data_IF_055015727535
#
_entry.id   IF_055015727535
#
_cell.length_a   1.000
_cell.length_b   1.000
_cell.length_c   1.000
_cell.angle_alpha   90.00
_cell.angle_beta   90.00
_cell.angle_gamma   90.00
#
_symmetry.space_group_name_H-M   'P 1'
#
loop_
_entity.id
_entity.type
_entity.pdbx_description
1 polymer ?
#
# COMPACT_ATOMS: atom_id res chain seq x y z
N UNK A 1 -10.98 -21.17 14.45
CA UNK A 1 -9.56 -20.45 13.91
C UNK A 1 -9.22 -20.68 12.72
N UNK A 2 -9.11 -20.67 11.57
CA UNK A 2 -8.82 -20.83 9.98
C UNK A 2 -7.28 -20.95 10.15
N UNK A 3 -6.81 -22.34 10.20
CA UNK A 3 -5.94 -23.09 9.51
C UNK A 3 -5.00 -22.81 8.81
N UNK A 4 -5.91 -22.37 7.71
CA UNK A 4 -5.37 -21.71 6.89
C UNK A 4 -4.78 -20.29 6.78
N UNK A 5 -5.24 -19.70 7.45
CA UNK A 5 -4.87 -17.77 8.17
C UNK A 5 -3.40 -18.05 8.82
N UNK A 6 -3.58 -19.07 9.88
CA UNK A 6 -2.67 -19.46 10.89
C UNK A 6 -1.29 -20.25 10.08
N UNK A 7 -1.65 -20.88 8.95
CA UNK A 7 -0.59 -21.41 8.28
C UNK A 7 -0.30 -20.22 7.36
N UNK A 8 -0.84 -19.42 6.87
CA UNK A 8 -0.03 -18.45 5.85
C UNK A 8 0.36 -17.38 6.45
N UNK A 9 0.06 -16.94 8.04
CA UNK A 9 0.80 -16.21 8.65
C UNK A 9 2.45 -16.58 9.37
N UNK A 10 2.38 -17.87 9.24
CA UNK A 10 3.91 -18.94 9.83
C UNK A 10 4.39 -18.94 8.74
N UNK A 11 3.79 -19.10 7.51
CA UNK A 11 4.75 -19.07 6.42
C UNK A 11 5.35 -18.02 6.06
N UNK A 12 4.25 -16.52 6.12
CA UNK A 12 5.14 -15.21 5.89
C UNK A 12 6.13 -14.88 7.30
N UNK A 13 5.59 -15.36 7.77
CA UNK A 13 7.13 -14.92 9.48
C UNK A 13 8.32 -15.82 8.92
N UNK A 14 8.62 -17.22 8.46
CA UNK A 14 9.74 -17.96 8.10
C UNK A 14 10.27 -17.23 6.96
N UNK A 15 9.40 -17.04 5.79
CA UNK A 15 9.92 -15.92 4.43
C UNK A 15 10.98 -14.77 5.09
N UNK A 16 10.08 -13.68 5.76
CA UNK A 16 10.93 -12.82 6.20
C UNK A 16 12.03 -13.20 7.15
N UNK A 17 11.75 -14.01 7.74
CA UNK A 17 13.47 -14.46 8.71
C UNK A 17 15.10 -14.68 7.50
N UNK A 18 14.49 -15.68 6.44
CA UNK A 18 14.95 -15.78 5.48
C UNK A 18 15.85 -15.22 4.74
N UNK A 19 14.66 -14.02 4.58
CA UNK A 19 14.80 -12.93 3.86
C UNK A 19 16.08 -11.98 4.80
N UNK A 20 15.62 -12.19 5.62
CA UNK A 20 16.97 -10.86 6.52
C UNK A 20 18.56 -11.34 6.29
N UNK A 21 18.70 -12.83 6.37
CA UNK A 21 19.73 -13.35 6.18
C UNK A 21 20.45 -12.95 4.71
N UNK A 22 19.45 -13.34 3.69
CA UNK A 22 19.95 -12.88 2.31
C UNK A 22 20.11 -11.38 2.35
N UNK A 23 19.66 -10.62 2.88
CA UNK A 23 19.97 -9.21 3.09
C UNK A 23 20.85 -8.42 3.71
N UNK A 24 21.49 -9.90 4.34
CA UNK A 24 22.54 -9.25 5.23
C UNK A 24 24.18 -10.17 3.92
N UNK A 25 23.94 -11.05 3.16
CA UNK A 25 24.69 -10.95 1.80
C UNK A 25 25.42 -9.68 0.92
N UNK A 26 25.91 -9.67 0.39
CA UNK A 26 26.61 -8.63 -0.69
C UNK A 26 26.19 -8.78 -1.99
N UNK A 27 25.47 -7.75 -2.23
CA UNK A 27 25.29 -7.22 -3.90
C UNK A 27 23.73 -6.84 -3.98
N UNK A 28 23.58 -6.04 -4.62
CA UNK A 28 22.75 -5.40 -5.01
C UNK A 28 21.48 -6.08 -5.86
N UNK A 29 21.70 -7.05 -6.54
CA UNK A 29 20.66 -7.32 -6.97
C UNK A 29 20.12 -8.69 -6.16
N UNK A 30 21.13 -9.58 -5.35
CA UNK A 30 20.42 -9.53 -4.36
C UNK A 30 20.19 -9.74 -3.45
N UNK A 31 19.84 -7.95 -2.95
CA UNK A 31 19.15 -7.34 -1.81
C UNK A 31 17.48 -7.44 -2.75
N UNK A 32 18.24 -6.61 -3.84
CA UNK A 32 16.30 -6.36 -4.72
C UNK A 32 15.59 -7.73 -4.95
N UNK A 33 16.33 -8.76 -4.87
CA UNK A 33 15.52 -10.18 -4.71
C UNK A 33 15.08 -10.23 -3.72
N UNK A 34 15.70 -10.42 -2.43
CA UNK A 34 15.09 -10.19 -1.25
C UNK A 34 14.17 -10.01 -0.63
N UNK A 35 14.19 -8.22 -0.90
CA UNK A 35 13.49 -7.25 -0.94
C UNK A 35 11.89 -7.63 -2.11
N UNK A 36 11.99 -8.37 -2.61
CA UNK A 36 10.40 -9.40 -3.78
C UNK A 36 10.28 -9.84 -3.02
N UNK A 37 11.02 -11.12 -2.11
CA UNK A 37 10.32 -12.25 -1.38
C UNK A 37 9.66 -11.50 -0.37
N UNK A 38 10.43 -10.18 0.63
CA UNK A 38 9.69 -10.17 1.92
C UNK A 38 8.58 -8.83 1.63
N UNK A 39 8.30 -8.36 0.42
CA UNK A 39 7.40 -7.72 0.21
C UNK A 39 6.07 -8.42 -0.37
N UNK A 40 6.40 -9.70 -0.67
CA UNK A 40 5.50 -10.95 -0.63
C UNK A 40 4.77 -11.38 0.40
N UNK A 41 6.24 -11.52 1.31
CA UNK A 41 5.47 -12.42 2.70
C UNK A 41 4.22 -10.85 3.53
N UNK A 42 5.07 -10.10 3.52
CA UNK A 42 4.07 -8.93 4.24
C UNK A 42 3.01 -8.24 3.59
N UNK A 43 2.51 -8.84 2.02
CA UNK A 43 1.16 -8.97 1.29
C UNK A 43 0.37 -9.96 1.64
N UNK A 44 0.90 -11.30 1.88
CA UNK A 44 0.54 -12.37 2.78
C UNK A 44 -0.03 -12.42 3.79
N UNK A 45 0.91 -11.60 4.65
CA UNK A 45 0.51 -11.70 6.19
C UNK A 45 -0.32 -10.36 6.42
N UNK A 46 -0.68 -9.52 5.48
CA UNK A 46 -1.35 -8.21 5.83
C UNK A 46 -2.82 -8.82 5.13
N UNK A 47 -2.88 -9.68 3.96
CA UNK A 47 -4.01 -10.47 3.64
C UNK A 47 -4.98 -11.12 4.74
N UNK A 48 -4.16 -12.11 5.06
CA UNK A 48 -4.35 -13.07 6.00
C UNK A 48 -4.69 -12.46 7.76
N UNK A 49 -4.12 -11.49 7.85
CA UNK A 49 -4.99 -10.58 9.09
C UNK A 49 -6.09 -9.84 8.68
N UNK A 50 -6.10 -9.02 7.67
CA UNK A 50 -7.93 -8.53 7.15
C UNK A 50 -8.67 -9.29 6.75
N UNK A 51 -8.09 -10.63 6.27
CA UNK A 51 -9.25 -11.63 6.12
C UNK A 51 -9.96 -12.45 7.03
N UNK A 52 -9.20 -12.52 7.93
CA UNK A 52 -9.02 -13.04 9.08
C UNK A 52 -9.68 -12.92 10.62
N UNK A 53 -8.94 -12.99 11.81
CA UNK A 53 -9.38 -11.87 12.90
C UNK A 53 -9.06 -10.84 13.27
N UNK A 54 -8.53 -10.31 12.42
CA UNK A 54 -8.02 -8.96 11.67
C UNK A 54 -7.17 -8.00 12.48
N UNK A 55 -6.58 -7.12 12.30
CA UNK A 55 -6.22 -5.89 13.24
C UNK A 55 -7.60 -5.46 13.68
N UNK A 56 -7.42 -4.80 14.98
CA UNK A 56 -8.74 -4.09 15.71
C UNK A 56 -8.23 -2.66 15.34
N UNK A 57 -9.79 -2.16 15.15
CA UNK A 57 -9.39 -0.57 14.22
C UNK A 57 -9.19 0.37 15.63
N UNK A 58 -8.19 1.68 15.23
CA UNK A 58 -7.86 2.41 16.22
C UNK A 58 -8.33 3.96 15.24
N UNK A 59 -8.09 4.89 16.36
CA UNK A 59 -8.66 6.25 15.33
C UNK A 59 -6.78 6.93 14.76
N UNK A 60 -7.34 6.94 13.82
CA UNK A 60 -5.83 7.91 13.17
C UNK A 60 -6.68 8.72 11.77
N UNK A 61 -5.55 9.48 11.49
CA UNK A 61 -5.84 10.51 10.76
C UNK A 61 -5.83 10.14 9.62
N UNK A 62 -6.47 9.63 8.64
CA UNK A 62 -6.64 9.09 6.95
C UNK A 62 -5.07 10.39 6.34
N UNK A 63 -5.46 11.27 6.17
CA UNK A 63 -4.99 12.39 5.56
C UNK A 63 -3.80 13.17 6.20
N UNK A 64 -3.24 12.81 6.96
CA UNK A 64 -2.02 12.81 8.00
C UNK A 64 -1.29 11.64 7.91
N UNK A 65 -1.68 10.73 7.93
CA UNK A 65 -1.17 9.15 7.79
C UNK A 65 -0.87 9.00 6.24
N UNK A 66 -1.75 9.47 5.33
CA UNK A 66 -1.07 9.53 4.01
C UNK A 66 0.03 10.39 3.50
N UNK A 67 -0.35 11.73 4.10
CA UNK A 67 1.12 12.65 3.74
C UNK A 67 2.22 11.83 4.02
N UNK A 68 2.34 11.65 5.25
CA UNK A 68 3.97 10.85 5.88
C UNK A 68 4.27 10.08 5.04
N UNK A 69 3.31 8.75 4.03
CA UNK A 69 3.17 8.01 3.68
C UNK A 69 4.07 8.58 1.97
N UNK A 70 3.12 9.41 1.59
CA UNK A 70 3.88 9.99 0.17
C UNK A 70 5.33 10.56 0.51
N UNK A 71 5.22 11.34 1.98
CA UNK A 71 6.70 12.19 1.97
C UNK A 71 7.51 10.93 1.98
N UNK A 72 7.64 10.17 2.53
CA UNK A 72 8.69 8.94 2.82
C UNK A 72 8.72 8.26 1.31
N UNK A 73 8.07 8.07 0.49
CA UNK A 73 8.11 7.39 -0.45
C UNK A 73 8.76 8.77 -1.69
N UNK A 74 8.49 10.07 -1.80
CA UNK A 74 9.41 10.82 -2.32
C UNK A 74 10.66 11.12 -1.63
N UNK A 75 11.48 10.39 -0.37
CA UNK A 75 12.83 10.40 0.17
C UNK A 75 13.10 9.05 -1.05
N UNK A 76 12.69 8.27 -1.22
CA UNK A 76 13.21 7.14 -1.39
C UNK A 76 12.94 6.59 -2.91
N UNK A 77 12.12 7.36 -3.29
CA UNK A 77 11.88 7.14 -4.82
C UNK A 77 12.65 8.41 -5.39
N UNK A 78 13.55 7.91 -6.97
CA UNK A 78 14.61 8.70 -7.47
C UNK A 78 13.41 9.14 -8.67
N UNK A 79 12.29 10.08 -8.04
CA UNK A 79 11.54 10.63 -9.22
C UNK A 79 11.40 12.01 -8.97
N UNK A 80 11.59 12.91 -9.79
CA UNK A 80 11.03 14.41 -8.86
C UNK A 80 9.42 14.29 -8.40
N UNK A 81 9.64 15.49 -7.69
CA UNK A 81 8.19 15.51 -6.36
C UNK A 81 7.23 16.22 -7.13
N UNK A 82 7.22 16.68 -8.49
CA UNK A 82 5.98 16.88 -8.99
C UNK A 82 5.19 16.12 -10.12
N UNK A 83 6.43 14.69 -9.88
CA UNK A 83 5.53 13.69 -10.77
C UNK A 83 4.84 12.73 -9.69
N UNK A 84 5.03 12.86 -7.94
CA UNK A 84 4.07 12.49 -6.73
C UNK A 84 3.66 13.33 -6.14
N UNK A 85 2.18 13.64 -6.52
CA UNK A 85 1.53 14.72 -5.59
C UNK A 85 0.84 14.47 -5.04
N UNK A 86 0.25 15.28 -3.63
CA UNK A 86 -0.28 14.82 -2.22
C UNK A 86 -1.08 15.98 -2.09
N UNK A 87 -2.61 15.75 -2.25
CA UNK A 87 -2.94 17.17 -1.14
C UNK A 87 -4.32 16.94 -0.63
N UNK A 88 -4.65 17.30 0.61
CA UNK A 88 -6.00 17.21 1.38
C UNK A 88 -6.49 18.52 1.55
N UNK A 89 -8.03 18.13 2.05
CA UNK A 89 -8.91 19.35 1.89
C UNK A 89 -8.61 20.16 3.49
N UNK A 90 -7.52 20.39 4.35
CA UNK A 90 -7.30 21.21 5.31
C UNK A 90 -7.88 20.76 6.08
N UNK A 91 -8.61 19.95 6.59
CA UNK A 91 -9.52 19.60 7.48
C UNK A 91 -8.91 17.80 8.11
N UNK A 92 -8.82 17.57 9.27
CA UNK A 92 -8.18 16.33 9.56
C UNK A 92 -9.39 15.25 9.13
N UNK A 93 -9.18 14.03 8.91
CA UNK A 93 -10.36 12.83 8.37
C UNK A 93 -10.20 11.65 9.29
N UNK A 94 -10.62 12.13 10.51
CA UNK A 94 -10.49 10.89 11.55
C UNK A 94 -11.27 9.88 11.16
N UNK A 95 -11.05 8.32 11.07
CA UNK A 95 -11.18 7.32 11.05
C UNK A 95 -11.03 5.84 11.56
N UNK A 96 -11.75 4.90 11.80
CA UNK A 96 -11.74 3.73 12.63
C UNK A 96 -10.78 2.83 12.06
N UNK A 97 -9.51 2.91 11.66
CA UNK A 97 -8.87 1.61 11.31
C UNK A 97 -7.87 1.38 11.67
N UNK A 98 -7.10 -0.27 11.17
CA UNK A 98 -6.00 -0.35 11.42
C UNK A 98 -4.29 0.28 10.89
N UNK A 99 -3.82 1.65 11.55
CA UNK A 99 -2.97 2.38 10.17
C UNK A 99 -1.53 1.25 10.10
N UNK A 100 -1.21 0.39 10.13
CA UNK A 100 -0.10 -0.65 9.29
C UNK A 100 -1.05 -0.87 8.22
N UNK A 101 -2.13 -1.33 8.03
CA UNK A 101 -3.00 -1.99 6.85
C UNK A 101 -3.29 -0.85 6.40
N UNK A 102 -3.50 0.08 6.54
CA UNK A 102 -3.71 1.68 5.70
C UNK A 102 -2.33 1.97 4.86
N UNK A 103 -1.11 1.68 5.56
CA UNK A 103 -0.30 1.98 5.32
C UNK A 103 0.60 0.90 4.44
N UNK A 104 -0.22 -0.30 4.30
CA UNK A 104 0.23 -1.79 3.37
C UNK A 104 -0.67 -1.25 2.12
N UNK A 105 -1.76 -0.92 2.09
CA UNK A 105 -2.92 -0.72 1.01
C UNK A 105 -2.08 0.59 -0.09
N UNK A 106 -1.94 1.91 0.51
CA UNK A 106 -1.32 2.66 -0.01
C UNK A 106 -0.30 2.49 -0.96
N UNK A 107 1.01 2.17 0.03
CA UNK A 107 1.86 1.61 -0.50
C UNK A 107 2.06 1.04 -1.94
N UNK A 108 1.16 0.02 -1.26
CA UNK A 108 1.16 -1.26 -2.42
C UNK A 108 0.27 -0.89 -4.09
N UNK A 109 -0.78 0.67 -3.64
CA UNK A 109 -1.20 1.46 -4.85
C UNK A 109 -0.32 2.57 -5.52
N UNK A 110 0.58 2.84 -4.29
CA UNK A 110 1.61 3.51 -4.94
C UNK A 110 2.80 2.78 -5.96
N UNK A 111 3.22 1.85 -5.46
CA UNK A 111 4.02 0.61 -6.62
C UNK A 111 3.33 0.67 -7.33
N UNK A 112 2.18 0.02 -7.67
CA UNK A 112 1.76 -0.34 -8.97
C UNK A 112 1.49 1.12 -9.77
N UNK A 113 1.10 2.07 -9.26
CA UNK A 113 0.98 3.13 -10.91
C UNK A 113 2.60 3.65 -10.56
N UNK A 114 3.82 3.54 -10.10
CA UNK A 114 5.20 3.78 -10.12
C UNK A 114 5.59 2.67 -11.37
N UNK A 115 5.18 1.14 -11.16
CA UNK A 115 5.71 -0.07 -12.03
C UNK A 115 5.22 0.46 -13.27
N UNK A 116 4.07 0.77 -13.14
CA UNK A 116 3.13 0.35 -14.96
C UNK A 116 2.81 1.79 -15.28
N UNK A 117 2.97 2.63 -14.74
CA UNK A 117 2.54 4.20 -14.65
C UNK A 117 3.59 4.67 -16.17
N UNK A 118 4.27 3.50 -16.48
CA UNK A 118 5.28 4.11 -17.94
C UNK A 118 6.67 4.16 -17.73
N UNK A 119 7.30 5.51 -18.63
CA UNK A 119 8.52 5.91 -18.32
C UNK A 119 8.67 7.51 -17.32
N UNK A 120 7.77 8.00 -17.01
CA UNK A 120 7.89 8.94 -16.61
C UNK A 120 6.39 8.88 -15.67
N UNK A 121 6.17 8.05 -14.49
CA UNK A 121 5.26 8.29 -13.77
C UNK A 121 4.45 8.72 -12.90
N UNK A 122 3.53 9.42 -13.28
CA UNK A 122 2.72 10.67 -12.85
C UNK A 122 1.91 10.03 -11.57
N UNK A 123 1.89 10.53 -10.34
CA UNK A 123 0.58 9.88 -9.74
C UNK A 123 0.31 10.95 -8.55
N UNK A 124 -1.32 11.59 -8.87
CA UNK A 124 -1.71 12.09 -7.27
C UNK A 124 -2.73 11.36 -6.44
N UNK A 125 -2.07 11.62 -4.96
CA UNK A 125 -2.65 11.31 -4.12
C UNK A 125 -3.48 12.69 -2.94
N UNK A 126 -4.90 12.32 -3.56
CA UNK A 126 -5.82 13.37 -2.41
C UNK A 126 -6.74 12.86 -1.63
N UNK A 127 -6.75 13.42 -0.77
CA UNK A 127 -7.64 13.28 0.72
C UNK A 127 -8.91 14.33 0.71
N UNK A 128 -10.00 13.76 0.92
CA UNK A 128 -11.06 14.01 0.56
C UNK A 128 -12.01 14.12 2.05
N UNK A 129 -12.94 15.11 2.24
CA UNK A 129 -14.11 14.75 2.64
C UNK A 129 -15.05 14.55 1.97
N UNK A 130 -16.28 13.50 2.17
CA UNK A 130 -17.25 13.51 0.95
C UNK A 130 -18.39 13.30 2.10
N UNK A 131 -19.06 14.17 2.38
CA UNK A 131 -20.28 13.80 3.48
C UNK A 131 -19.68 13.21 4.77
N UNK A 132 -20.13 12.18 5.09
CA UNK A 132 -19.58 11.94 6.38
C UNK A 132 -18.57 10.43 6.02
N UNK A 133 -17.84 10.82 5.18
CA UNK A 133 -16.66 9.55 4.52
C UNK A 133 -15.62 10.58 4.45
N UNK A 134 -14.38 9.89 5.07
CA UNK A 134 -13.23 10.14 4.70
C UNK A 134 -12.74 9.65 2.74
N UNK A 135 -11.97 10.04 2.28
CA UNK A 135 -12.07 9.58 0.64
C UNK A 135 -10.44 9.80 0.60
N UNK A 136 -9.92 8.87 0.00
CA UNK A 136 -8.45 8.86 -0.43
C UNK A 136 -8.70 8.30 -2.35
N UNK A 137 -8.38 9.47 -2.38
CA UNK A 137 -8.11 9.07 -4.45
C UNK A 137 -6.40 9.16 -4.80
N UNK A 138 -6.32 8.00 -5.24
CA UNK A 138 -4.67 7.78 -6.01
C UNK A 138 -5.43 7.83 -7.47
N UNK A 139 -4.45 8.39 -8.37
CA UNK A 139 -4.98 8.48 -10.03
C UNK A 139 -3.45 8.24 -10.64
N UNK A 140 -2.85 7.53 -11.46
CA UNK A 140 -1.71 7.62 -12.30
C UNK A 140 -2.22 8.42 -13.74
N UNK A 141 -1.25 8.44 -14.41
CA UNK A 141 -1.58 8.72 -15.89
C UNK A 141 -1.17 7.43 -17.26
N UNK A 142 -0.83 6.53 -16.44
CA UNK A 142 -0.24 5.27 -16.82
C UNK A 142 -1.18 4.99 -18.32
N UNK A 143 -0.64 3.66 -18.68
CA UNK A 143 -1.48 2.99 -19.97
C UNK A 143 -2.81 2.51 -19.80
N UNK A 144 -3.10 2.27 -18.54
CA UNK A 144 -4.20 1.55 -17.79
C UNK A 144 -4.11 0.42 -17.74
N UNK A 145 -5.69 -0.53 -16.83
CA UNK A 145 -5.60 -1.93 -17.01
C UNK A 145 -6.88 -2.13 -18.22
N UNK A 146 -6.59 -3.12 -19.09
CA UNK A 146 -7.12 -3.55 -20.36
C UNK A 146 -8.29 -4.46 -19.69
N UNK A 147 -9.62 -4.16 -20.07
CA UNK A 147 -10.91 -4.47 -19.25
C UNK A 147 -11.08 -5.92 -19.10
N UNK A 148 -10.18 -6.62 -19.95
CA UNK A 148 -10.49 -8.20 -19.82
C UNK A 148 -9.33 -8.79 -18.66
N UNK A 149 -8.95 -7.93 -18.16
CA UNK A 149 -7.84 -7.58 -16.61
C UNK A 149 -8.27 -7.27 -15.40
N UNK A 150 -9.30 -6.16 -16.10
CA UNK A 150 -9.75 -5.71 -14.48
C UNK A 150 -10.60 -5.93 -13.88
N UNK A 151 -11.27 -7.05 -13.81
CA UNK A 151 -11.79 -8.44 -13.38
C UNK A 151 -10.83 -9.10 -12.58
N UNK A 152 -10.18 -9.73 -12.76
CA UNK A 152 -8.73 -10.41 -12.40
C UNK A 152 -7.95 -9.70 -11.81
N UNK A 153 -7.68 -8.00 -11.29
CA UNK A 153 -6.65 -7.49 -10.45
C UNK A 153 -7.07 -6.75 -9.24
N UNK A 154 -8.57 -7.73 -9.23
CA UNK A 154 -9.46 -7.39 -7.90
C UNK A 154 -9.49 -8.65 -7.47
N UNK A 155 -9.09 -10.34 -8.26
CA UNK A 155 -8.75 -11.40 -7.22
C UNK A 155 -7.30 -11.89 -7.08
N UNK A 156 -7.56 -11.87 -5.60
CA UNK A 156 -6.76 -12.32 -5.07
C UNK A 156 -5.70 -13.59 -5.96
N UNK A 157 -4.23 -13.34 -6.01
CA UNK A 157 -3.42 -14.07 -6.53
C UNK A 157 -3.53 -14.28 -7.95
N UNK A 158 -4.81 -13.86 -8.56
CA UNK A 158 -4.93 -14.23 -10.33
C UNK A 158 -3.02 -13.81 -11.07
N UNK A 159 -2.85 -13.18 -10.84
CA UNK A 159 -1.51 -12.30 -11.52
C UNK A 159 -0.22 -12.69 -10.99
N UNK A 160 -0.08 -13.86 -10.00
CA UNK A 160 0.88 -14.55 -9.45
C UNK A 160 1.75 -14.86 -10.67
N UNK A 161 1.86 -15.18 -11.95
CA UNK A 161 2.51 -15.65 -13.01
C UNK A 161 4.06 -14.44 -12.70
N UNK A 162 4.13 -13.85 -11.78
CA UNK A 162 5.43 -13.25 -11.89
C UNK A 162 5.55 -12.75 -10.69
N UNK A 163 6.57 -12.80 -9.62
CA UNK A 163 6.56 -12.82 -8.33
C UNK A 163 6.60 -11.36 -7.49
N UNK A 164 5.90 -10.30 -8.42
CA UNK A 164 6.48 -8.97 -7.53
C UNK A 164 5.11 -8.83 -6.87
N UNK A 165 4.86 -9.50 -5.67
CA UNK A 165 3.82 -9.06 -4.81
C UNK A 165 2.55 -9.68 -4.32
N UNK A 166 2.51 -11.04 -5.64
CA UNK A 166 1.76 -12.16 -5.44
C UNK A 166 0.16 -11.67 -6.13
N UNK A 167 -0.24 -10.24 -6.45
CA UNK A 167 -1.40 -10.15 -6.94
C UNK A 167 -2.22 -9.69 -5.64
N UNK A 168 -1.65 -9.41 -4.53
CA UNK A 168 -2.44 -9.02 -3.58
C UNK A 168 -2.76 -7.49 -3.43
N UNK A 169 -1.99 -6.90 -4.28
CA UNK A 169 -2.07 -5.03 -3.66
C UNK A 169 -3.63 -4.56 -3.87
N UNK A 170 -4.09 -5.05 -4.87
CA UNK A 170 -5.40 -4.25 -5.14
C UNK A 170 -6.41 -4.95 -4.39
N UNK A 171 -6.61 -6.27 -4.33
CA UNK A 171 -7.61 -7.01 -3.33
C UNK A 171 -6.97 -6.40 -1.74
N UNK A 172 -5.83 -6.57 -1.42
CA UNK A 172 -5.72 -5.74 -0.19
C UNK A 172 -6.23 -4.58 0.36
N UNK A 173 -6.61 -3.61 -0.66
CA UNK A 173 -7.43 -2.48 -0.60
C UNK A 173 -8.96 -2.59 -0.74
N UNK A 174 -9.14 -3.87 -1.39
CA UNK A 174 -10.67 -4.12 -1.43
C UNK A 174 -11.26 -4.83 0.14
N UNK A 175 -10.13 -5.67 0.80
CA UNK A 175 -10.58 -5.93 1.98
C UNK A 175 -10.37 -5.22 3.12
N UNK A 176 -9.60 -4.44 3.10
CA UNK A 176 -8.92 -3.20 4.10
C UNK A 176 -10.44 -2.81 4.02
N UNK A 177 -11.11 -1.81 2.82
CA UNK A 177 -12.24 -1.13 3.03
C UNK A 177 -13.20 -1.89 3.57
N UNK A 178 -13.66 -3.28 3.05
CA UNK A 178 -14.94 -4.16 3.65
C UNK A 178 -14.39 -4.10 5.12
N UNK A 179 -13.44 -4.37 5.73
CA UNK A 179 -13.26 -4.63 7.13
C UNK A 179 -13.26 -3.54 7.89
N UNK A 180 -13.16 -2.11 7.73
CA UNK A 180 -13.39 -1.29 8.48
C UNK A 180 -14.68 -0.26 8.26
N UNK A 181 -15.61 -0.72 6.79
CA UNK A 181 -16.80 -0.51 6.83
C UNK A 181 -16.90 0.41 5.50
N UNK A 182 -16.18 0.43 5.18
CA UNK A 182 -15.55 1.31 3.50
C UNK A 182 -15.99 1.05 2.41
N UNK A 183 -15.47 1.65 1.38
CA UNK A 183 -15.18 1.02 0.03
C UNK A 183 -14.05 1.33 -0.89
N UNK A 184 -14.01 0.22 -1.98
CA UNK A 184 -12.49 0.50 -2.60
C UNK A 184 -13.44 0.30 -3.96
N UNK A 185 -13.24 1.17 -4.92
CA UNK A 185 -12.89 1.19 -6.76
C UNK A 185 -12.17 1.66 -7.32
N UNK A 186 -11.97 0.55 -8.68
CA UNK A 186 -11.22 1.08 -9.70
C UNK A 186 -11.27 1.02 -10.56
N UNK A 187 -11.43 2.75 -11.27
CA UNK A 187 -11.18 3.17 -12.44
C UNK A 187 -10.20 2.72 -13.48
N UNK A 188 -10.60 2.29 -14.45
CA UNK A 188 -9.49 2.10 -15.69
C UNK A 188 -9.71 2.16 -17.06
N UNK A 189 -9.29 2.92 -17.98
CA UNK A 189 -9.27 3.04 -19.42
C UNK A 189 -7.95 3.22 -20.37
N UNK A 190 -7.56 2.27 -20.65
CA UNK A 190 -6.36 2.43 -21.92
C UNK A 190 -6.19 3.36 -22.36
N UNK A 191 -5.40 3.68 -22.08
CA UNK A 191 -4.48 4.82 -22.44
C UNK A 191 -5.19 6.21 -21.20
N UNK A 192 -5.30 5.96 -20.56
CA UNK A 192 -6.16 6.93 -19.36
C UNK A 192 -5.68 6.49 -18.04
N UNK A 193 -5.24 6.00 -17.80
CA UNK A 193 -4.16 5.55 -16.63
C UNK A 193 -5.42 4.36 -15.61
N UNK A 194 -5.18 4.74 -13.99
CA UNK A 194 -5.72 4.64 -13.21
C UNK A 194 -6.10 5.08 -12.10
N UNK A 195 -7.81 5.24 -11.58
CA UNK A 195 -8.45 5.80 -10.71
C UNK A 195 -8.61 4.90 -9.41
N UNK A 196 -7.86 4.80 -8.43
CA UNK A 196 -8.20 4.39 -7.41
C UNK A 196 -8.95 4.94 -6.24
N UNK A 197 -9.83 4.84 -5.58
CA UNK A 197 -10.38 5.26 -4.08
C UNK A 197 -11.39 4.55 -3.34
N UNK A 198 -10.71 5.22 -2.04
CA UNK A 198 -10.64 4.26 -1.10
C UNK A 198 -11.32 5.50 -0.06
N UNK A 199 -12.63 4.47 0.25
CA UNK A 199 -13.68 5.66 0.97
C UNK A 199 -14.03 4.96 2.27
N UNK A 200 -13.84 5.56 3.81
CA UNK A 200 -13.91 4.48 4.80
C UNK A 200 -14.65 6.08 5.65
N UNK A 201 -15.91 5.39 6.73
CA UNK A 201 -16.32 6.38 7.57
C UNK A 201 -16.05 7.40 8.10
N UNK A 202 -16.23 8.35 8.53
CA UNK A 202 -15.91 9.42 9.35
C UNK A 202 -15.86 8.70 10.72
N UNK A 203 -15.15 8.72 11.81
CA UNK A 203 -15.61 8.54 13.27
C UNK A 203 -15.46 9.63 14.01
N UNK A 204 -16.40 10.03 15.14
CA UNK A 204 -16.33 11.56 16.12
C UNK A 204 -15.09 11.45 17.12
N UNK A 205 -14.13 12.30 17.11
CA UNK A 205 -13.10 11.89 18.00
C UNK A 205 -12.71 13.14 18.78
N UNK A 206 -12.57 13.58 20.36
CA UNK A 206 -12.02 14.78 20.91
C UNK A 206 -10.63 14.66 20.89
N UNK A 207 -10.19 13.85 20.02
CA UNK A 207 -8.51 14.38 20.18
C UNK A 207 -7.76 12.75 19.11
N UNK A 208 -7.10 13.57 17.93
CA UNK A 208 -6.61 12.32 17.49
C UNK A 208 -5.07 12.30 18.19
N UNK A 209 -4.64 11.04 17.42
CA UNK A 209 -3.31 10.35 17.65
C UNK A 209 -2.06 11.43 16.42
N UNK A 210 -0.96 11.45 17.24
CA UNK A 210 -0.38 12.15 16.49
C UNK A 210 0.24 11.38 15.77
N UNK A 211 0.21 11.85 14.11
CA UNK A 211 0.68 10.93 12.89
C UNK A 211 1.72 10.55 12.90
N UNK A 212 2.26 9.60 12.07
CA UNK A 212 3.71 9.05 11.96
C UNK A 212 4.38 9.76 11.22
N UNK A 213 5.79 10.48 11.15
CA UNK A 213 6.69 11.51 10.46
C UNK A 213 7.42 10.30 9.60
N UNK A 214 7.38 11.27 8.36
CA UNK A 214 8.27 9.98 7.51
C UNK A 214 9.77 10.05 7.67
N UNK A 215 10.35 10.65 8.57
CA UNK A 215 11.64 10.30 8.96
C UNK A 215 11.93 8.58 9.73
N UNK A 216 10.19 8.65 10.76
CA UNK A 216 9.88 7.70 12.07
C UNK A 216 9.68 6.15 10.38
N UNK A 217 9.20 6.59 9.37
CA UNK A 217 8.97 5.58 8.64
C UNK A 217 10.06 4.83 7.87
N UNK A 218 11.37 5.58 7.98
CA UNK A 218 12.39 5.41 7.51
C UNK A 218 13.68 4.84 7.79
N UNK A 219 13.15 5.22 9.35
CA UNK A 219 14.83 4.57 10.38
C UNK A 219 15.28 3.32 10.50
N UNK A 220 13.74 2.10 9.90
CA UNK A 220 14.35 0.76 9.89
C UNK A 220 14.32 -0.01 8.27
N UNK A 221 15.38 -0.07 7.76
CA UNK A 221 15.67 -0.69 6.39
C UNK A 221 14.62 -1.55 6.20
N UNK A 222 13.56 -2.72 6.50
CA UNK A 222 12.70 -3.48 6.96
C UNK A 222 11.59 -2.72 6.72
N UNK A 223 11.60 -1.12 6.71
CA UNK A 223 10.06 -0.30 7.16
C UNK A 223 9.43 -1.15 5.61
N UNK A 224 8.05 -0.89 5.85
CA UNK A 224 6.63 -1.39 4.84
C UNK A 224 7.30 -0.33 3.54
N UNK A 225 7.84 0.56 4.06
CA UNK A 225 8.17 1.87 2.57
C UNK A 225 8.88 1.26 1.95
N UNK A 226 10.31 0.99 2.26
CA UNK A 226 11.15 0.36 1.23
C UNK A 226 10.72 -0.91 1.09
N UNK A 227 10.20 -1.87 2.00
CA UNK A 227 9.68 -3.11 1.20
C UNK A 227 8.40 -2.83 0.12
N UNK A 228 7.44 -2.37 0.13
CA UNK A 228 6.79 -2.41 -0.57
C UNK A 228 6.92 -1.38 -2.05
N UNK A 229 7.83 -0.82 -1.79
CA UNK A 229 7.88 0.32 -2.92
C UNK A 229 9.66 -0.34 -3.32
N UNK A 230 10.01 -1.25 -2.96
CA UNK A 230 11.46 -1.66 -3.53
C UNK A 230 11.10 -2.35 -5.26
N UNK A 231 10.62 -1.95 -5.44
CA UNK A 231 10.80 -2.58 -7.49
C UNK A 231 10.68 -1.04 -8.06
N UNK A 232 10.69 0.31 -7.48
CA UNK A 232 11.05 1.30 -7.80
C UNK A 232 11.93 2.50 -6.64
N UNK A 233 12.27 1.86 -5.69
CA UNK A 233 12.83 2.93 -4.47
C UNK A 233 14.67 2.08 -4.70
N UNK A 234 15.17 3.81 -4.20
CA UNK A 234 16.91 3.61 -3.98
C UNK A 234 17.03 2.46 -2.41
N UNK A 235 17.29 1.26 -2.72
CA UNK A 235 17.75 0.39 -1.23
C UNK A 235 18.20 0.80 -0.37
N UNK A 236 18.06 1.29 1.04
CA UNK A 236 19.25 0.99 1.62
C UNK A 236 20.45 -0.21 1.84
N UNK A 237 21.77 0.27 2.26
CA UNK A 237 22.57 -0.90 2.38
C UNK A 237 22.62 -1.66 3.46
#
# INVERSE_FOLDING_TARGET
>A
MDLRWECARRTAALLRAECAEVLAAEGAAQRAAAYRILRAAQNLEMWAQLTGTGLPPRVMDLSASARALVEAAREVCPMPPSLLRFSACGQPLPVAAAEPAFGAVLLNLLCNSLLYGGAKPAVSVRCLRQGSRAVLLLRDWGPGIPPHRQRLALTPCAGAGSLPGLGLGLPLAAAFAARYGGAFTLESRPGKGVAAALSLPLCPVAKLPRPPHAAALLADRYSPVYVQLSPRCVLPD
#
